data_IF_718938968865
#
_entry.id   IF_718938968865
#
_cell.length_a   1.000
_cell.length_b   1.000
_cell.length_c   1.000
_cell.angle_alpha   90.00
_cell.angle_beta   90.00
_cell.angle_gamma   90.00
#
_symmetry.space_group_name_H-M   'P 1'
#
loop_
_entity.id
_entity.type
_entity.pdbx_description
1 polymer ?
#
# COMPACT_ATOMS: atom_id res chain seq x y z
N UNK A 1 49.97 -76.00 25.59
CA UNK A 1 48.78 -75.67 25.87
C UNK A 1 48.48 -74.24 25.38
N UNK A 2 47.74 -74.18 24.46
CA UNK A 2 47.36 -72.88 23.71
C UNK A 2 45.74 -72.96 23.17
N UNK A 3 44.86 -72.09 23.84
CA UNK A 3 43.38 -72.40 24.08
C UNK A 3 42.88 -71.65 23.06
N UNK A 4 42.41 -71.92 21.91
CA UNK A 4 41.61 -71.60 21.05
C UNK A 4 40.46 -70.89 20.81
N UNK A 5 40.43 -69.30 21.45
CA UNK A 5 38.97 -68.78 21.30
C UNK A 5 38.23 -68.70 20.12
N UNK A 6 36.95 -69.42 19.58
CA UNK A 6 36.12 -69.35 18.71
C UNK A 6 35.31 -68.28 18.80
N UNK A 7 34.81 -67.19 18.61
CA UNK A 7 34.00 -66.10 18.49
C UNK A 7 32.93 -66.52 17.87
N UNK A 8 31.16 -67.03 18.23
CA UNK A 8 30.22 -67.07 17.50
C UNK A 8 29.69 -65.69 16.90
N UNK A 9 29.66 -66.03 15.93
CA UNK A 9 29.28 -64.56 15.25
C UNK A 9 27.54 -65.20 14.81
N UNK A 10 26.57 -64.21 16.03
CA UNK A 10 25.24 -64.69 15.45
C UNK A 10 24.93 -63.79 13.78
N UNK A 11 24.01 -64.77 13.46
CA UNK A 11 23.19 -64.46 12.18
C UNK A 11 22.44 -63.10 12.44
N UNK A 12 22.41 -62.53 12.53
CA UNK A 12 21.15 -61.21 12.79
C UNK A 12 20.35 -61.18 10.69
N UNK A 13 19.42 -62.26 11.06
CA UNK A 13 18.54 -62.04 10.01
C UNK A 13 17.78 -60.50 10.31
N UNK A 14 18.05 -59.54 9.07
CA UNK A 14 17.45 -58.15 8.99
C UNK A 14 16.75 -58.82 7.70
N UNK A 15 15.02 -59.05 8.55
CA UNK A 15 13.90 -59.06 7.96
C UNK A 15 13.07 -57.34 7.79
N UNK A 16 12.90 -56.87 6.86
CA UNK A 16 12.32 -55.64 6.71
C UNK A 16 12.42 -54.72 5.64
N UNK A 17 13.52 -54.63 4.75
CA UNK A 17 13.87 -53.63 3.01
C UNK A 17 12.72 -53.88 2.52
N UNK A 18 11.47 -53.62 2.48
CA UNK A 18 10.81 -53.47 1.20
C UNK A 18 11.33 -52.77 0.06
N UNK A 19 11.60 -54.12 -1.18
CA UNK A 19 12.38 -53.05 -1.87
C UNK A 19 11.65 -52.36 -2.71
N UNK A 20 10.35 -52.03 -2.14
CA UNK A 20 9.31 -51.35 -3.65
C UNK A 20 9.84 -49.40 -3.14
N UNK A 21 10.30 -49.05 -4.03
CA UNK A 21 9.98 -47.66 -4.39
C UNK A 21 9.26 -46.81 -3.52
N UNK A 22 9.21 -45.63 -2.75
CA UNK A 22 7.98 -45.12 -2.40
C UNK A 22 7.21 -44.70 -3.26
N UNK A 23 6.41 -44.87 -3.09
CA UNK A 23 5.34 -44.33 -3.93
C UNK A 23 5.53 -43.12 -4.89
N UNK A 24 5.60 -42.86 -5.93
CA UNK A 24 5.75 -41.30 -6.47
C UNK A 24 5.03 -40.46 -5.97
N UNK A 25 5.69 -39.15 -5.51
CA UNK A 25 4.88 -37.99 -5.21
C UNK A 25 3.88 -37.79 -5.88
N UNK A 26 2.35 -37.58 -5.14
CA UNK A 26 0.92 -37.12 -5.96
C UNK A 26 1.39 -35.75 -6.80
N UNK A 27 0.42 -35.86 -8.12
CA UNK A 27 0.95 -34.94 -9.06
C UNK A 27 0.22 -33.49 -8.57
N UNK A 28 0.83 -32.28 -8.97
CA UNK A 28 0.31 -31.50 -8.63
C UNK A 28 -1.47 -31.27 -8.90
N UNK A 29 -2.19 -30.36 -8.32
CA UNK A 29 -3.46 -30.13 -8.76
C UNK A 29 -3.17 -28.91 -10.13
N UNK A 30 -3.92 -29.24 -10.93
CA UNK A 30 -4.28 -28.22 -12.27
C UNK A 30 -4.32 -27.08 -11.78
N UNK A 31 -4.36 -26.11 -12.36
CA UNK A 31 -4.65 -24.04 -12.45
C UNK A 31 -5.74 -24.12 -11.95
N UNK A 32 -6.95 -24.81 -12.73
CA UNK A 32 -7.95 -24.18 -12.88
C UNK A 32 -8.98 -25.29 -12.18
N UNK A 33 -8.11 -26.25 -11.34
CA UNK A 33 -9.16 -27.40 -10.65
C UNK A 33 -8.91 -26.69 -8.84
N UNK A 34 -10.00 -27.61 -8.22
CA UNK A 34 -9.82 -26.92 -6.63
C UNK A 34 -9.10 -28.40 -5.94
N UNK A 35 -8.42 -27.88 -4.89
CA UNK A 35 -8.16 -29.32 -3.89
C UNK A 35 -8.54 -29.13 -2.52
N UNK A 36 -9.22 -30.05 -1.90
CA UNK A 36 -9.30 -30.26 -0.62
C UNK A 36 -8.28 -30.35 0.20
N UNK A 37 -8.35 -29.34 1.10
CA UNK A 37 -7.01 -29.54 2.00
C UNK A 37 -7.57 -29.27 3.51
N UNK A 38 -7.71 -30.05 5.08
CA UNK A 38 -8.10 -29.91 5.85
C UNK A 38 -9.77 -29.23 5.79
N UNK A 39 -10.79 -29.99 5.25
CA UNK A 39 -12.49 -29.84 4.51
C UNK A 39 -12.47 -28.63 3.95
N UNK A 40 -11.59 -27.96 3.67
CA UNK A 40 -11.48 -26.48 2.90
C UNK A 40 -11.17 -27.32 1.21
N UNK A 41 -12.02 -26.53 0.19
CA UNK A 41 -12.04 -26.47 -1.45
C UNK A 41 -11.14 -25.49 -1.35
N UNK A 42 -9.88 -25.27 -1.60
CA UNK A 42 -9.15 -24.71 -2.34
C UNK A 42 -8.67 -24.22 -3.98
N UNK A 43 -9.35 -22.91 -4.37
CA UNK A 43 -8.83 -22.87 -5.74
C UNK A 43 -7.89 -21.85 -6.20
N UNK A 44 -7.76 -21.17 -7.33
CA UNK A 44 -6.51 -20.59 -7.63
C UNK A 44 -7.78 -19.34 -8.51
N UNK A 45 -8.10 -18.41 -7.99
CA UNK A 45 -8.96 -17.12 -8.14
C UNK A 45 -8.25 -16.37 -9.67
N UNK A 46 -6.88 -16.59 -9.52
CA UNK A 46 -6.34 -15.98 -10.59
C UNK A 46 -4.70 -15.80 -10.44
N UNK A 47 -4.05 -15.28 -11.39
CA UNK A 47 -2.54 -14.67 -11.21
C UNK A 47 -2.93 -13.06 -12.16
N UNK A 48 -2.29 -12.85 -11.09
CA UNK A 48 -1.76 -11.56 -11.96
C UNK A 48 -0.13 -10.89 -11.81
N UNK A 49 0.37 -9.95 -12.67
CA UNK A 49 1.17 -8.88 -12.40
C UNK A 49 1.07 -7.63 -11.94
N UNK A 50 1.31 -7.00 -11.02
CA UNK A 50 0.85 -5.60 -10.58
C UNK A 50 1.85 -4.66 -9.76
N UNK A 51 1.93 -3.36 -10.07
CA UNK A 51 2.37 -2.78 -9.06
C UNK A 51 1.20 -2.36 -7.51
N UNK A 52 1.89 -2.74 -6.58
CA UNK A 52 0.56 -2.93 -5.65
C UNK A 52 -0.03 -1.56 -4.97
N UNK A 53 -0.91 -1.28 -4.99
CA UNK A 53 -1.42 -0.26 -4.13
C UNK A 53 -1.58 -0.91 -2.74
N UNK A 54 -0.63 -0.87 -1.85
CA UNK A 54 -0.53 -1.04 -0.45
C UNK A 54 -1.09 0.26 0.56
N UNK A 55 -2.03 -0.62 1.65
CA UNK A 55 -2.84 -0.03 3.00
C UNK A 55 -2.10 -0.32 4.24
N UNK A 56 -1.88 1.06 5.04
CA UNK A 56 -1.62 0.91 6.45
C UNK A 56 -2.99 0.19 7.36
N UNK A 57 -2.12 -0.04 8.68
CA UNK A 57 -2.64 -0.68 9.36
C UNK A 57 -4.50 0.54 9.53
N UNK A 58 -4.31 1.47 9.56
CA UNK A 58 -5.23 2.28 9.43
C UNK A 58 -5.78 2.83 8.11
N UNK A 59 -5.89 2.05 6.83
CA UNK A 59 -7.03 2.10 6.25
C UNK A 59 -5.98 3.03 5.31
N UNK A 60 -4.81 3.40 5.32
CA UNK A 60 -4.52 4.72 4.24
C UNK A 60 -3.50 3.90 3.53
N UNK A 61 -3.99 4.55 1.94
CA UNK A 61 -2.92 4.04 0.69
C UNK A 61 -1.99 4.41 0.92
N UNK A 62 -0.66 3.67 0.04
CA UNK A 62 0.67 4.44 0.03
C UNK A 62 0.86 3.62 -1.43
N UNK A 63 1.41 4.38 -2.39
CA UNK A 63 2.35 3.84 -3.98
C UNK A 63 3.58 3.18 -2.72
N UNK A 64 3.84 2.02 -3.73
CA UNK A 64 5.72 2.12 -3.57
C UNK A 64 5.61 2.64 -4.90
N UNK A 65 6.80 3.72 -4.94
CA UNK A 65 6.77 5.30 -5.75
C UNK A 65 7.73 4.50 -7.06
N UNK A 66 8.42 3.63 -7.01
CA UNK A 66 8.95 2.58 -7.95
C UNK A 66 8.03 1.79 -8.66
N UNK A 67 7.75 2.46 -10.07
CA UNK A 67 7.02 1.92 -10.85
C UNK A 67 7.12 0.97 -12.06
N UNK A 68 8.80 0.14 -11.10
CA UNK A 68 9.24 -1.06 -11.63
C UNK A 68 9.03 -2.28 -10.84
N UNK A 69 8.88 -1.94 -9.46
CA UNK A 69 8.82 -3.25 -8.74
C UNK A 69 7.71 -4.19 -8.93
N UNK A 70 6.86 -4.62 -10.01
CA UNK A 70 6.13 -5.69 -10.00
C UNK A 70 6.53 -6.49 -9.42
N UNK A 71 4.90 -7.26 -8.82
CA UNK A 71 4.61 -8.26 -8.02
C UNK A 71 3.81 -9.16 -8.53
N UNK A 72 4.16 -10.70 -8.26
CA UNK A 72 3.46 -11.79 -9.02
C UNK A 72 2.59 -11.71 -7.65
N UNK A 73 0.75 -12.41 -8.06
CA UNK A 73 0.29 -12.42 -7.35
C UNK A 73 -0.64 -13.70 -7.42
N UNK A 74 -1.05 -14.06 -6.51
CA UNK A 74 -1.75 -15.46 -6.97
C UNK A 74 -2.92 -15.19 -5.83
N UNK A 75 -4.27 -14.92 -6.62
CA UNK A 75 -5.96 -14.90 -5.78
C UNK A 75 -6.22 -16.19 -5.71
N UNK A 76 -6.59 -16.58 -4.05
CA UNK A 76 -6.95 -17.88 -3.58
C UNK A 76 -8.63 -17.53 -3.28
N UNK A 77 -9.30 -18.59 -3.46
CA UNK A 77 -10.60 -19.03 -3.20
C UNK A 77 -10.67 -19.99 -1.77
N UNK A 78 -11.28 -19.88 -1.01
CA UNK A 78 -11.31 -20.88 0.09
C UNK A 78 -12.85 -21.31 0.36
N UNK A 79 -13.19 -21.83 -0.05
CA UNK A 79 -14.62 -22.73 0.41
C UNK A 79 -14.72 -24.14 1.27
N UNK A 80 -15.68 -23.51 2.28
CA UNK A 80 -15.73 -24.25 3.59
C UNK A 80 -17.26 -25.42 3.37
N UNK A 81 -16.56 -26.54 2.22
CA UNK A 81 -17.38 -27.72 2.03
C UNK A 81 -17.93 -28.28 3.28
N UNK A 82 -17.09 -28.39 4.60
CA UNK A 82 -17.77 -29.20 5.48
C UNK A 82 -18.80 -28.80 5.77
N UNK A 83 -19.41 -29.72 7.62
CA UNK A 83 -20.29 -29.17 8.22
C UNK A 83 -19.71 -28.29 9.28
N UNK A 84 -18.81 -28.29 9.93
CA UNK A 84 -18.06 -27.45 10.90
C UNK A 84 -17.58 -26.30 10.42
N UNK A 85 -17.57 -25.22 11.29
CA UNK A 85 -16.58 -23.83 11.03
C UNK A 85 -14.84 -24.23 11.12
N UNK A 86 -14.48 -23.67 10.16
CA UNK A 86 -13.11 -23.64 9.69
C UNK A 86 -12.47 -22.74 10.21
N UNK A 87 -11.21 -22.21 11.37
CA UNK A 87 -10.49 -21.75 11.68
C UNK A 87 -9.57 -21.16 9.98
N UNK A 88 -9.08 -20.09 9.74
CA UNK A 88 -8.35 -19.44 8.62
C UNK A 88 -7.33 -18.89 9.38
N UNK A 89 -5.95 -19.28 9.38
CA UNK A 89 -4.75 -18.26 9.91
C UNK A 89 -3.94 -17.72 8.37
N UNK A 90 -4.49 -16.20 8.25
CA UNK A 90 -3.51 -15.82 7.10
C UNK A 90 -1.49 -15.98 7.34
N UNK A 91 -1.05 -16.04 6.85
CA UNK A 91 0.30 -16.28 6.90
C UNK A 91 1.44 -15.48 6.06
N UNK A 92 1.11 -14.12 5.69
CA UNK A 92 1.50 -13.14 4.86
C UNK A 92 2.59 -12.74 5.64
N UNK A 93 3.41 -12.10 5.18
CA UNK A 93 5.12 -11.12 5.37
C UNK A 93 5.93 -12.17 5.78
N UNK A 94 5.50 -13.21 6.02
CA UNK A 94 6.57 -14.43 7.24
C UNK A 94 8.00 -13.92 5.78
N UNK A 95 8.84 -13.49 6.78
CA UNK A 95 10.55 -13.57 6.63
C UNK A 95 11.53 -15.21 5.71
N UNK A 96 10.92 -15.69 6.08
CA UNK A 96 11.45 -17.10 6.02
C UNK A 96 9.99 -18.28 6.28
N UNK A 97 9.60 -18.16 5.05
CA UNK A 97 8.12 -19.16 5.01
C UNK A 97 9.01 -20.62 4.88
N UNK A 98 8.67 -21.70 5.89
CA UNK A 98 8.27 -23.09 5.89
C UNK A 98 7.26 -23.32 4.96
N UNK A 99 7.81 -24.48 4.16
CA UNK A 99 6.82 -25.30 2.70
C UNK A 99 5.76 -25.85 3.87
N UNK A 100 5.50 -26.26 5.61
CA UNK A 100 4.80 -26.83 6.24
C UNK A 100 3.50 -25.41 6.82
N UNK A 101 4.17 -24.44 7.01
CA UNK A 101 3.47 -22.96 7.42
C UNK A 101 2.99 -22.29 6.83
N UNK A 102 3.57 -21.56 5.61
CA UNK A 102 3.33 -20.61 4.87
C UNK A 102 3.30 -21.09 3.31
N UNK A 103 2.54 -20.37 2.75
CA UNK A 103 2.33 -20.80 1.40
C UNK A 103 3.36 -20.28 0.11
N UNK A 104 3.79 -21.32 -0.61
CA UNK A 104 5.27 -20.84 -1.07
C UNK A 104 5.22 -20.99 -2.50
N UNK A 105 5.99 -20.43 -3.52
CA UNK A 105 5.72 -20.72 -4.74
C UNK A 105 7.13 -21.17 -5.29
N UNK A 106 7.07 -22.00 -6.30
CA UNK A 106 8.50 -22.80 -6.97
C UNK A 106 8.52 -22.54 -8.49
N UNK A 107 9.77 -22.26 -9.05
CA UNK A 107 10.07 -22.61 -10.47
C UNK A 107 9.87 -24.44 -10.60
N UNK A 108 9.19 -24.85 -11.05
CA UNK A 108 8.97 -26.10 -11.05
C UNK A 108 10.63 -26.65 -12.56
N UNK A 109 10.93 -27.15 -11.61
CA UNK A 109 12.57 -27.80 -12.58
C UNK A 109 11.80 -28.63 -14.16
N UNK A 110 12.33 -28.26 -15.20
CA UNK A 110 11.74 -29.67 -16.47
C UNK A 110 12.54 -31.00 -15.96
N UNK A 111 12.86 -31.42 -15.33
CA UNK A 111 13.21 -32.91 -14.83
C UNK A 111 12.88 -32.93 -13.64
N UNK A 112 12.15 -33.87 -13.52
CA UNK A 112 11.41 -34.43 -11.78
C UNK A 112 12.97 -34.60 -10.61
N UNK A 113 13.98 -34.87 -11.58
CA UNK A 113 14.93 -35.05 -10.38
C UNK A 113 15.96 -34.27 -10.12
N UNK A 114 15.17 -32.93 -10.22
CA UNK A 114 16.42 -31.50 -9.89
C UNK A 114 15.41 -30.74 -8.57
N UNK A 115 16.03 -29.70 -8.50
CA UNK A 115 15.56 -28.92 -7.57
C UNK A 115 14.53 -28.15 -7.63
N UNK A 116 13.14 -28.07 -7.21
CA UNK A 116 12.83 -27.19 -7.45
C UNK A 116 13.33 -25.51 -6.80
N UNK A 117 13.31 -24.67 -7.23
CA UNK A 117 13.80 -23.45 -7.32
C UNK A 117 12.53 -22.29 -6.27
N UNK A 118 12.95 -21.99 -5.00
CA UNK A 118 11.72 -20.99 -4.65
C UNK A 118 11.75 -19.51 -4.70
N UNK A 119 10.39 -19.34 -5.04
CA UNK A 119 10.68 -17.82 -5.30
C UNK A 119 10.03 -17.01 -4.08
N UNK A 120 10.55 -16.06 -3.75
CA UNK A 120 10.42 -15.24 -2.64
C UNK A 120 9.30 -14.40 -2.37
N UNK A 121 8.55 -14.81 -1.33
CA UNK A 121 7.51 -13.88 -1.30
C UNK A 121 7.95 -12.61 -0.73
N UNK A 122 7.29 -11.63 -1.26
CA UNK A 122 7.22 -10.27 -0.78
C UNK A 122 7.04 -9.70 0.64
N UNK A 123 8.18 -9.12 1.20
CA UNK A 123 7.77 -8.60 2.43
C UNK A 123 7.67 -7.04 2.18
N UNK A 124 6.51 -6.82 3.13
CA UNK A 124 5.56 -5.31 3.04
C UNK A 124 6.45 -5.29 4.41
N UNK A 125 6.41 -3.64 4.74
CA UNK A 125 7.24 -3.09 5.77
C UNK A 125 5.94 -2.79 7.11
N UNK A 126 6.25 -3.25 8.16
CA UNK A 126 4.88 -3.74 8.94
C UNK A 126 4.07 -2.32 9.12
N UNK A 127 3.29 -3.16 9.15
CA UNK A 127 1.39 -2.62 8.85
C UNK A 127 1.16 -2.41 7.69
N UNK A 128 2.18 -2.57 6.53
CA UNK A 128 1.60 -2.25 4.90
C UNK A 128 1.04 -3.37 4.87
N UNK A 129 0.03 -3.73 4.25
CA UNK A 129 -1.12 -4.86 3.33
C UNK A 129 -1.80 -4.69 1.77
N UNK A 130 -1.53 -4.99 0.80
CA UNK A 130 -2.70 -5.11 -0.09
C UNK A 130 -4.06 -4.57 0.19
N UNK A 131 -5.00 -4.06 0.05
CA UNK A 131 -6.47 -4.35 0.46
C UNK A 131 -7.34 -5.76 -0.02
N UNK A 132 -6.95 -6.16 -0.48
CA UNK A 132 -7.49 -7.96 -1.01
C UNK A 132 -6.71 -8.92 -0.02
N UNK A 133 -5.76 -8.72 0.93
CA UNK A 133 -5.42 -9.72 1.89
C UNK A 133 -5.97 -9.72 2.93
N UNK A 134 -6.12 -11.16 3.13
CA UNK A 134 -7.05 -10.91 4.72
C UNK A 134 -6.02 -11.00 5.60
N UNK A 135 -5.89 -10.21 6.57
CA UNK A 135 -5.00 -9.66 7.73
C UNK A 135 -4.82 -10.38 9.06
N UNK A 136 -6.16 -10.91 9.15
CA UNK A 136 -6.67 -11.64 10.97
C UNK A 136 -7.35 -12.92 10.42
N UNK A 137 -6.72 -13.41 11.70
CA UNK A 137 -7.75 -14.97 11.58
C UNK A 137 -8.74 -15.04 11.21
N UNK A 138 -9.46 -15.75 10.65
CA UNK A 138 -10.65 -15.21 10.08
C UNK A 138 -11.85 -16.98 10.20
N UNK A 139 -13.09 -17.04 10.87
CA UNK A 139 -13.53 -17.72 10.56
C UNK A 139 -13.98 -18.26 9.39
N UNK A 140 -14.36 -19.43 8.79
CA UNK A 140 -14.65 -19.97 7.19
C UNK A 140 -16.41 -20.76 7.92
N UNK A 141 -17.10 -20.47 7.88
CA UNK A 141 -18.54 -20.87 8.07
C UNK A 141 -18.73 -21.68 7.59
N UNK A 142 -19.60 -23.03 7.30
CA UNK A 142 -20.53 -23.89 5.95
C UNK A 142 -20.83 -23.04 5.28
N UNK A 143 -20.21 -24.12 3.81
CA UNK A 143 -20.89 -23.07 2.52
C UNK A 143 -19.83 -21.61 2.49
N UNK A 144 -19.55 -21.26 3.33
CA UNK A 144 -18.95 -19.55 3.18
C UNK A 144 -17.32 -19.54 1.93
N UNK A 145 -17.34 -18.54 1.36
CA UNK A 145 -16.17 -18.53 0.68
C UNK A 145 -15.38 -17.20 1.22
N UNK A 146 -13.95 -17.53 1.50
CA UNK A 146 -12.96 -16.32 2.15
C UNK A 146 -12.20 -16.27 0.24
N UNK A 147 -11.90 -15.03 0.28
CA UNK A 147 -11.04 -14.80 -0.50
C UNK A 147 -9.64 -14.06 -0.40
N UNK A 148 -8.06 -14.53 -0.64
CA UNK A 148 -7.69 -14.11 -0.19
C UNK A 148 -6.24 -13.56 -1.07
N UNK A 149 -5.26 -13.28 -1.12
CA UNK A 149 -3.74 -12.85 -1.97
C UNK A 149 -2.88 -13.16 -1.84
N UNK A 150 -1.69 -14.02 -2.28
CA UNK A 150 -0.58 -13.98 -1.63
C UNK A 150 0.65 -13.55 -2.83
N UNK A 151 1.98 -12.62 -1.84
CA UNK A 151 2.39 -11.75 -2.85
C UNK A 151 3.51 -12.83 -3.10
N UNK A 152 4.41 -12.42 -4.19
CA UNK A 152 5.92 -13.46 -4.46
C UNK A 152 6.51 -12.11 -5.42
N UNK A 153 7.84 -12.48 -5.29
CA UNK A 153 8.59 -11.98 -6.32
C UNK A 153 8.36 -12.28 -7.64
N UNK A 154 8.57 -11.11 -8.86
CA UNK A 154 8.18 -11.84 -10.55
C UNK A 154 9.09 -13.01 -10.30
N UNK A 155 8.50 -14.06 -10.64
CA UNK A 155 8.95 -15.25 -11.31
C UNK A 155 10.39 -14.89 -12.45
N UNK A 156 11.12 -15.78 -12.72
CA UNK A 156 12.66 -15.48 -14.36
C UNK A 156 11.58 -15.71 -15.34
N UNK A 157 11.71 -15.11 -16.48
CA UNK A 157 10.80 -15.11 -18.10
C UNK A 157 10.85 -16.04 -18.32
N UNK A 158 11.76 -17.19 -18.14
CA UNK A 158 12.03 -18.40 -18.38
C UNK A 158 11.84 -19.48 -18.34
N UNK A 159 11.26 -19.16 -16.92
CA UNK A 159 10.34 -20.33 -16.33
C UNK A 159 9.31 -20.97 -16.87
N UNK A 160 8.98 -21.65 -17.37
CA UNK A 160 8.39 -22.68 -18.09
C UNK A 160 6.79 -23.40 -17.24
N UNK A 161 6.95 -23.69 -15.90
CA UNK A 161 5.90 -23.49 -15.35
C UNK A 161 6.54 -23.69 -13.77
N UNK A 162 5.26 -22.69 -13.00
CA UNK A 162 5.23 -22.73 -11.28
C UNK A 162 4.78 -23.82 -10.47
N UNK A 163 5.00 -23.99 -9.47
CA UNK A 163 4.25 -24.53 -8.51
C UNK A 163 3.74 -23.95 -7.00
N UNK A 164 2.43 -23.64 -6.40
CA UNK A 164 2.37 -23.28 -5.29
C UNK A 164 1.94 -24.23 -4.57
N UNK A 165 2.77 -23.87 -3.65
CA UNK A 165 2.20 -25.01 -1.74
C UNK A 165 1.70 -24.13 -1.10
N UNK A 166 0.88 -24.87 -0.72
CA UNK A 166 -0.85 -24.42 0.53
C UNK A 166 -0.67 -25.33 1.50
N UNK A 167 -0.47 -25.02 3.26
CA UNK A 167 -0.25 -25.82 3.73
C UNK A 167 -1.15 -25.83 4.75
N UNK A 168 -1.78 -27.03 5.22
CA UNK A 168 -3.03 -27.49 5.91
C UNK A 168 -3.01 -26.83 6.83
N UNK A 169 -1.57 -26.56 7.55
CA UNK A 169 -1.34 -25.77 8.80
C UNK A 169 -2.39 -24.60 8.76
N UNK A 170 -2.83 -23.45 7.62
CA UNK A 170 -3.24 -22.31 8.30
C UNK A 170 -4.87 -22.51 8.33
N UNK A 171 -5.29 -23.93 7.91
CA UNK A 171 -6.66 -24.08 8.18
C UNK A 171 -6.77 -25.30 9.28
N UNK A 172 -5.42 -25.01 10.30
CA UNK A 172 -5.83 -25.99 11.44
C UNK A 172 -5.29 -27.67 11.39
N UNK A 173 -4.84 -27.85 9.78
CA UNK A 173 -4.73 -29.56 9.71
C UNK A 173 -2.93 -29.54 10.40
N UNK A 174 -3.13 -30.62 9.52
CA UNK A 174 -1.03 -31.17 10.27
C UNK A 174 -0.13 -30.86 9.16
N UNK A 175 1.02 -30.33 9.99
CA UNK A 175 1.76 -30.38 9.31
C UNK A 175 2.27 -31.31 8.05
N UNK A 176 2.71 -30.95 6.88
CA UNK A 176 3.67 -31.58 6.10
C UNK A 176 2.07 -32.28 4.63
N UNK A 177 1.17 -31.64 5.04
CA UNK A 177 0.34 -32.17 4.28
C UNK A 177 -0.33 -30.49 3.90
N UNK A 178 0.15 -30.51 2.16
CA UNK A 178 0.39 -29.60 1.57
C UNK A 178 -0.70 -29.72 -0.21
N UNK A 179 -1.49 -28.82 -0.02
CA UNK A 179 -2.22 -28.90 -1.43
C UNK A 179 -1.21 -28.03 -2.51
N UNK A 180 -0.59 -28.81 -3.77
CA UNK A 180 0.28 -28.50 -4.78
C UNK A 180 -0.86 -28.27 -5.88
N UNK A 181 -0.50 -26.74 -6.58
CA UNK A 181 -0.70 -26.48 -7.31
C UNK A 181 0.15 -26.18 -8.62
N UNK A 182 -0.11 -26.78 -10.16
CA UNK A 182 0.80 -26.52 -11.38
C UNK A 182 0.44 -25.14 -11.81
N UNK A 183 1.03 -24.04 -12.11
CA UNK A 183 0.66 -22.75 -12.38
C UNK A 183 1.67 -22.10 -13.56
N UNK A 184 0.55 -21.24 -14.82
CA UNK A 184 1.51 -21.14 -16.15
C UNK A 184 2.30 -19.72 -15.43
N UNK A 185 3.56 -19.58 -16.07
CA UNK A 185 3.83 -18.54 -15.97
C UNK A 185 3.61 -16.93 -16.88
N UNK A 186 2.45 -16.94 -16.98
CA UNK A 186 1.68 -16.11 -17.65
C UNK A 186 0.39 -15.01 -17.54
N UNK A 187 1.46 -14.52 -15.91
CA UNK A 187 0.20 -14.16 -15.19
C UNK A 187 -0.23 -13.01 -16.11
N UNK A 188 -1.71 -12.67 -15.66
CA UNK A 188 -2.15 -11.24 -16.10
C UNK A 188 -1.69 -9.93 -15.73
N UNK A 189 -0.92 -9.49 -17.01
CA UNK A 189 -0.42 -7.88 -16.54
C UNK A 189 -1.90 -7.09 -15.68
N UNK A 190 -1.44 -6.13 -15.10
CA UNK A 190 -2.41 -5.15 -14.36
C UNK A 190 -1.46 -3.91 -14.90
N UNK A 191 -2.17 -3.02 -15.48
CA UNK A 191 -1.30 -1.87 -15.52
C UNK A 191 -2.15 -1.14 -14.56
N UNK A 192 -1.10 -0.38 -14.20
CA UNK A 192 -1.16 0.73 -13.19
C UNK A 192 -1.79 1.87 -14.06
N UNK A 193 -2.88 2.18 -13.67
CA UNK A 193 -3.74 2.80 -14.19
C UNK A 193 -2.80 4.23 -13.97
N UNK A 194 -2.15 5.10 -15.22
CA UNK A 194 -1.15 6.39 -15.35
C UNK A 194 -1.64 7.49 -14.35
N UNK A 195 -0.69 8.09 -13.97
CA UNK A 195 -0.79 9.28 -12.98
C UNK A 195 -1.60 10.62 -14.40
N UNK A 196 -2.82 10.90 -13.80
CA UNK A 196 -3.40 11.93 -14.31
C UNK A 196 -2.61 13.65 -14.23
N UNK A 197 -2.56 14.01 -15.47
CA UNK A 197 -2.21 15.36 -15.32
C UNK A 197 -3.04 16.75 -14.85
N UNK A 198 -2.73 17.51 -15.00
CA UNK A 198 -3.25 18.80 -14.18
C UNK A 198 -4.68 19.08 -15.17
N UNK A 199 -5.72 19.21 -14.36
CA UNK A 199 -7.06 19.26 -14.54
C UNK A 199 -8.00 17.84 -15.53
N UNK A 200 -6.92 16.88 -14.98
CA UNK A 200 -7.69 15.62 -15.64
C UNK A 200 -7.83 15.04 -14.16
N UNK A 201 -9.31 15.10 -13.80
CA UNK A 201 -10.26 14.25 -12.70
C UNK A 201 -10.00 12.87 -12.65
N UNK A 202 -9.32 12.74 -11.39
CA UNK A 202 -9.11 10.92 -11.24
C UNK A 202 -10.46 10.53 -10.15
N UNK A 203 -11.18 9.03 -10.57
CA UNK A 203 -12.40 9.21 -9.80
C UNK A 203 -12.04 7.63 -8.90
N UNK A 204 -12.27 7.56 -7.85
CA UNK A 204 -12.00 6.50 -6.69
C UNK A 204 -13.30 6.59 -5.72
N UNK A 205 -14.22 5.30 -5.63
CA UNK A 205 -15.43 5.09 -4.90
C UNK A 205 -15.96 5.77 -5.39
N UNK A 206 -16.40 6.86 -4.48
CA UNK A 206 -17.73 8.32 -4.70
C UNK A 206 -16.96 9.28 -4.61
N UNK A 207 -15.48 9.75 -4.67
CA UNK A 207 -15.03 10.85 -5.12
C UNK A 207 -14.64 11.15 -6.86
N UNK A 208 -14.66 12.06 -6.89
CA UNK A 208 -14.05 12.84 -8.29
C UNK A 208 -12.86 13.71 -7.59
N UNK A 209 -11.44 13.59 -7.87
CA UNK A 209 -10.52 14.55 -7.49
C UNK A 209 -9.88 14.90 -8.79
N UNK A 210 -9.62 15.84 -8.75
CA UNK A 210 -8.61 16.88 -9.62
C UNK A 210 -7.92 18.10 -9.32
N UNK A 211 -6.72 17.84 -9.57
CA UNK A 211 -5.27 18.85 -9.33
C UNK A 211 -5.87 20.14 -10.27
N UNK A 212 -5.81 21.46 -9.94
CA UNK A 212 -6.46 22.21 -10.57
C UNK A 212 -4.69 23.06 -11.19
N UNK A 213 -3.72 23.23 -10.13
CA UNK A 213 -2.70 24.17 -10.11
C UNK A 213 -1.74 23.43 -9.33
N UNK A 214 -0.65 23.94 -9.52
CA UNK A 214 0.73 23.60 -9.04
C UNK A 214 1.77 25.42 -8.90
N UNK A 215 1.95 25.94 -7.93
CA UNK A 215 2.48 27.35 -8.08
C UNK A 215 3.39 27.41 -7.15
N UNK A 216 4.62 28.20 -6.84
CA UNK A 216 5.35 28.68 -6.34
C UNK A 216 4.80 30.56 -5.44
N UNK A 217 4.20 30.22 -4.68
CA UNK A 217 3.43 31.54 -3.84
C UNK A 217 4.14 32.14 -2.30
N UNK A 218 3.95 32.84 -1.94
CA UNK A 218 3.52 33.78 -0.65
C UNK A 218 2.55 33.70 0.00
N UNK A 219 2.29 32.04 0.33
CA UNK A 219 1.11 31.86 1.11
C UNK A 219 0.73 32.84 1.94
N UNK A 220 -0.54 33.01 2.17
CA UNK A 220 -1.59 34.10 2.87
C UNK A 220 -2.21 33.26 4.23
N UNK A 221 -1.60 33.53 5.40
CA UNK A 221 -2.04 32.74 6.56
C UNK A 221 -3.22 33.58 7.26
N UNK A 222 -4.44 33.39 7.51
CA UNK A 222 -5.37 33.65 8.30
C UNK A 222 -5.58 32.66 9.98
N UNK A 223 -5.68 33.98 10.96
CA UNK A 223 -5.84 32.63 11.84
C UNK A 223 -6.89 32.27 12.16
N UNK A 224 -7.17 31.43 12.33
CA UNK A 224 -8.47 30.32 13.25
C UNK A 224 -8.79 30.78 14.63
N UNK A 225 -9.07 32.09 15.07
CA UNK A 225 -9.15 32.59 16.14
C UNK A 225 -10.87 32.58 16.46
N UNK A 226 -11.07 32.47 17.42
CA UNK A 226 -12.78 33.05 17.73
C UNK A 226 -13.52 34.37 17.96
N UNK A 227 -11.67 35.44 17.74
CA UNK A 227 -12.15 36.26 17.75
C UNK A 227 -12.61 37.81 16.43
N UNK A 228 -12.98 38.23 16.42
CA UNK A 228 -13.83 38.93 15.08
C UNK A 228 -12.66 39.61 14.26
N UNK A 229 -12.67 39.97 13.37
CA UNK A 229 -11.76 40.38 12.34
C UNK A 229 -10.95 42.40 13.12
N UNK A 230 -11.96 42.68 14.00
CA UNK A 230 -11.65 43.85 14.42
C UNK A 230 -10.38 43.58 15.42
N UNK A 231 -9.92 42.61 16.06
CA UNK A 231 -9.36 42.07 17.47
C UNK A 231 -8.16 41.98 17.07
N UNK A 232 -7.96 41.22 15.44
CA UNK A 232 -6.78 41.13 15.04
C UNK A 232 -6.05 41.99 14.41
N UNK A 233 -5.05 42.04 15.71
CA UNK A 233 -3.49 43.81 15.15
C UNK A 233 -3.18 43.08 13.48
N UNK A 234 -2.86 41.75 12.97
CA UNK A 234 -2.74 41.63 11.60
C UNK A 234 -3.39 40.51 11.75
N UNK A 235 -5.05 40.47 10.84
CA UNK A 235 -5.93 39.31 10.57
C UNK A 235 -5.48 38.58 9.49
N UNK A 236 -3.85 38.61 8.62
CA UNK A 236 -3.71 38.59 7.76
C UNK A 236 -1.62 38.52 7.83
N UNK A 237 -1.19 37.13 7.76
CA UNK A 237 0.22 36.58 7.60
C UNK A 237 0.72 36.16 6.86
N UNK A 238 1.86 36.66 5.58
CA UNK A 238 2.32 35.55 4.60
C UNK A 238 3.29 35.00 5.02
N UNK A 239 3.51 34.27 4.56
CA UNK A 239 4.93 32.63 4.61
C UNK A 239 5.69 34.33 4.14
N UNK A 240 7.44 33.96 5.10
CA UNK A 240 8.88 34.87 4.69
C UNK A 240 9.34 33.73 3.66
N UNK A 241 9.08 33.10 3.03
CA UNK A 241 9.41 32.27 1.86
C UNK A 241 8.39 31.84 0.78
N UNK A 242 8.69 31.62 -0.60
CA UNK A 242 7.56 30.70 -1.55
C UNK A 242 7.54 29.32 -0.88
N UNK A 243 6.56 28.89 -1.12
CA UNK A 243 6.29 27.78 -1.06
C UNK A 243 5.32 26.92 -1.83
N UNK A 244 5.55 25.74 -2.09
CA UNK A 244 4.82 25.02 -3.00
C UNK A 244 3.40 24.74 -2.86
N UNK A 245 2.49 25.63 -3.20
CA UNK A 245 0.98 25.50 -3.20
C UNK A 245 0.24 24.34 -4.30
N UNK A 246 -0.35 23.12 -3.74
CA UNK A 246 -1.65 22.86 -4.79
C UNK A 246 -2.87 22.79 -4.71
N UNK A 247 -3.68 23.44 -6.06
CA UNK A 247 -5.19 23.44 -5.76
C UNK A 247 -5.71 22.44 -6.03
N UNK A 248 -6.53 21.86 -5.74
CA UNK A 248 -7.42 20.97 -6.09
C UNK A 248 -8.90 21.07 -5.66
N UNK A 249 -9.43 20.40 -6.35
CA UNK A 249 -10.97 20.36 -6.35
C UNK A 249 -11.67 18.91 -6.59
N UNK A 250 -12.66 18.82 -5.61
CA UNK A 250 -13.00 17.10 -5.15
C UNK A 250 -14.31 17.17 -5.21
N UNK A 251 -15.24 16.63 -6.12
CA UNK A 251 -16.69 16.00 -5.87
C UNK A 251 -17.16 14.55 -5.46
N UNK A 252 -18.24 14.89 -4.78
CA UNK A 252 -18.98 13.53 -4.16
C UNK A 252 -19.57 13.10 -5.17
N UNK A 253 -19.39 12.15 -6.16
CA UNK A 253 -20.43 11.92 -7.05
C UNK A 253 -21.42 10.50 -6.29
N UNK A 254 -21.18 10.47 -5.09
CA UNK A 254 -21.82 9.21 -4.87
C UNK A 254 -23.67 9.67 -4.33
N UNK A 255 -24.03 8.56 -3.80
CA UNK A 255 -25.47 8.95 -2.56
C UNK A 255 -25.30 9.04 -1.01
N UNK A 256 -23.99 9.49 -0.85
CA UNK A 256 -24.06 8.90 0.59
C UNK A 256 -23.15 10.18 1.15
N UNK A 257 -23.51 10.78 1.91
CA UNK A 257 -22.45 11.67 2.64
C UNK A 257 -20.96 11.01 3.01
N UNK A 258 -20.07 11.63 2.77
CA UNK A 258 -18.78 11.55 3.36
C UNK A 258 -18.03 11.92 4.49
N UNK A 259 -16.66 11.86 5.19
CA UNK A 259 -16.53 12.63 5.89
C UNK A 259 -14.72 13.06 4.69
N UNK A 260 -14.39 14.08 4.82
CA UNK A 260 -13.13 14.98 4.44
C UNK A 260 -12.60 15.07 5.82
N UNK A 261 -10.88 14.41 5.89
CA UNK A 261 -10.31 15.03 6.65
C UNK A 261 -8.62 15.24 5.89
N UNK A 262 -8.59 16.17 5.70
CA UNK A 262 -6.96 16.54 4.94
C UNK A 262 -6.08 16.67 5.48
N UNK A 263 -6.16 16.53 6.37
CA UNK A 263 -4.96 16.36 7.49
C UNK A 263 -3.92 17.30 7.55
N UNK A 264 -4.58 18.73 7.63
CA UNK A 264 -3.40 19.92 6.79
C UNK A 264 -2.36 20.26 8.23
N UNK A 265 -3.03 19.77 9.32
CA UNK A 265 -1.96 20.28 10.20
C UNK A 265 -1.55 18.96 11.01
N UNK A 266 -1.44 17.76 10.46
CA UNK A 266 -1.13 16.36 11.06
C UNK A 266 0.37 16.25 11.11
N UNK A 267 0.85 15.86 12.10
CA UNK A 267 2.26 16.26 12.50
C UNK A 267 3.30 14.85 11.25
N UNK A 268 2.09 14.08 10.83
CA UNK A 268 2.91 13.50 9.36
C UNK A 268 2.21 14.11 8.13
N UNK A 269 2.64 13.39 7.14
CA UNK A 269 1.54 13.86 5.63
C UNK A 269 0.85 12.54 5.82
N UNK A 270 -0.05 13.18 6.43
CA UNK A 270 -0.98 11.86 6.40
C UNK A 270 -1.94 11.55 5.69
N UNK A 271 -1.92 10.58 4.35
CA UNK A 271 -3.02 10.08 3.18
C UNK A 271 -2.29 11.33 2.18
N UNK A 272 -1.76 12.51 2.09
CA UNK A 272 -1.32 13.18 1.43
C UNK A 272 0.70 13.68 0.97
N UNK A 273 1.03 12.34 -0.05
CA UNK A 273 2.56 12.63 -0.68
C UNK A 273 2.77 12.83 -2.02
N UNK A 274 4.50 14.26 -1.93
CA UNK A 274 4.48 14.52 -3.15
C UNK A 274 6.09 14.26 -3.26
N UNK A 275 6.26 13.44 -4.59
CA UNK A 275 7.58 12.72 -5.00
C UNK A 275 8.29 13.80 -5.72
N UNK A 276 9.71 13.97 -6.00
CA UNK A 276 10.44 14.56 -6.83
C UNK A 276 10.52 13.34 -8.48
N UNK A 277 10.49 13.33 -9.79
CA UNK A 277 10.36 12.66 -10.43
C UNK A 277 11.85 13.04 -11.19
N UNK A 278 13.40 12.45 -10.24
CA UNK A 278 14.55 12.87 -10.69
C UNK A 278 15.80 12.24 -10.61
N UNK A 279 15.86 10.84 -11.00
CA UNK A 279 17.26 10.32 -10.67
C UNK A 279 17.53 9.80 -9.33
N UNK A 280 16.92 9.95 -8.25
CA UNK A 280 16.82 9.61 -7.15
C UNK A 280 15.28 10.25 -6.61
N UNK A 281 14.49 9.37 -6.23
CA UNK A 281 12.83 9.66 -5.78
C UNK A 281 13.49 10.22 -4.24
N UNK A 282 12.74 11.80 -4.26
CA UNK A 282 12.93 12.66 -3.17
C UNK A 282 11.44 13.08 -2.71
N UNK A 283 11.41 12.51 -1.51
CA UNK A 283 9.36 12.86 -0.85
C UNK A 283 10.07 14.61 -0.31
N UNK A 284 8.72 15.62 -0.81
CA UNK A 284 8.96 16.59 -0.23
C UNK A 284 7.71 16.62 0.68
N UNK A 285 8.56 17.37 2.29
CA UNK A 285 7.81 17.99 3.45
C UNK A 285 6.40 18.58 2.96
N UNK A 286 5.82 18.06 4.09
CA UNK A 286 3.94 18.94 3.60
C UNK A 286 4.55 20.79 4.48
N UNK A 287 4.56 21.65 4.14
CA UNK A 287 4.70 22.86 4.73
C UNK A 287 3.74 23.39 5.98
N UNK A 288 3.93 23.48 6.79
CA UNK A 288 3.01 23.71 8.00
C UNK A 288 3.03 25.33 8.66
N UNK A 289 2.29 26.08 8.53
CA UNK A 289 2.58 27.48 8.86
C UNK A 289 2.66 27.25 10.49
N UNK A 290 3.88 28.38 10.17
CA UNK A 290 4.45 28.47 12.20
C UNK A 290 3.46 28.75 13.51
N UNK A 291 2.49 29.24 13.02
CA UNK A 291 1.53 29.61 13.78
C UNK A 291 0.97 28.52 14.02
N UNK A 292 0.33 27.79 15.40
CA UNK A 292 -0.05 26.34 15.45
C UNK A 292 -1.85 26.62 15.12
N UNK A 293 -2.31 27.68 15.48
CA UNK A 293 -3.48 28.25 15.13
C UNK A 293 -4.08 29.02 13.77
N UNK A 294 -2.71 29.09 13.13
CA UNK A 294 -3.25 29.65 11.44
C UNK A 294 -3.38 28.84 10.43
N UNK A 295 -4.59 28.66 9.39
CA UNK A 295 -4.08 28.00 8.27
C UNK A 295 -4.14 29.07 6.87
N UNK A 296 -3.63 28.36 5.97
CA UNK A 296 -3.53 29.14 4.42
C UNK A 296 -5.56 29.56 4.50
N UNK A 297 -5.21 30.90 3.56
CA UNK A 297 -6.73 31.31 3.32
C UNK A 297 -7.81 30.28 2.70
N UNK A 298 -7.35 29.56 1.42
CA UNK A 298 -7.68 28.71 0.69
C UNK A 298 -7.98 27.41 1.18
N UNK A 299 -7.43 26.99 2.29
CA UNK A 299 -7.62 25.90 3.05
C UNK A 299 -8.95 25.45 3.65
N UNK A 300 -9.20 24.15 3.43
CA UNK A 300 -10.75 23.94 4.30
C UNK A 300 -9.97 23.59 5.57
N UNK A 301 -10.88 23.35 6.51
CA UNK A 301 -11.02 23.97 7.54
C UNK A 301 -12.27 21.81 8.11
N UNK A 302 -10.70 20.92 8.19
CA UNK A 302 -11.67 19.95 8.19
C UNK A 302 -11.56 19.37 9.54
N UNK A 303 -12.41 18.27 10.20
CA UNK A 303 -12.78 17.39 9.56
C UNK A 303 -14.31 17.85 9.49
N UNK A 304 -14.95 17.97 7.99
CA UNK A 304 -16.01 18.26 7.44
C UNK A 304 -17.09 17.11 6.67
N UNK A 305 -18.21 17.22 7.11
CA UNK A 305 -19.27 16.39 5.55
C UNK A 305 -19.21 16.77 4.05
N UNK A 306 -19.34 16.29 3.50
CA UNK A 306 -19.51 16.60 1.78
C UNK A 306 -20.43 15.64 1.58
N UNK A 307 -21.46 16.35 0.80
CA UNK A 307 -22.94 15.76 0.73
C UNK A 307 -23.11 15.17 -0.75
N UNK A 308 -23.77 14.42 -1.04
CA UNK A 308 -23.58 13.81 -2.54
C UNK A 308 -23.97 15.41 -3.48
N UNK A 309 -23.08 14.90 -4.66
CA UNK A 309 -23.03 16.45 -5.63
C UNK A 309 -22.54 17.59 -5.12
N UNK A 310 -22.52 17.65 -3.90
CA UNK A 310 -21.10 19.03 -3.73
C UNK A 310 -19.66 18.94 -4.47
N UNK A 311 -18.89 19.76 -4.87
CA UNK A 311 -17.78 20.00 -4.96
C UNK A 311 -17.10 21.23 -4.39
N UNK A 312 -15.87 20.82 -3.91
CA UNK A 312 -15.14 21.51 -2.98
C UNK A 312 -13.68 22.13 -3.49
N UNK A 313 -12.89 23.04 -3.02
CA UNK A 313 -11.79 23.63 -3.44
C UNK A 313 -11.39 23.61 -2.09
N UNK A 314 -9.81 22.97 -2.74
CA UNK A 314 -8.92 23.38 -1.04
C UNK A 314 -7.12 22.98 -1.72
N UNK A 315 -6.04 23.31 -0.62
CA UNK A 315 -5.20 23.56 -0.92
C UNK A 315 -3.96 23.03 -0.40
N UNK A 316 -3.38 22.16 -0.70
CA UNK A 316 -2.23 21.60 0.04
C UNK A 316 -0.77 22.30 -0.66
N UNK A 317 0.12 22.64 0.97
CA UNK A 317 1.17 23.29 0.92
C UNK A 317 2.39 22.55 1.15
N UNK A 318 3.34 22.22 0.62
CA UNK A 318 4.59 21.55 0.43
C UNK A 318 5.87 22.60 0.49
N UNK A 319 7.31 21.85 1.28
CA UNK A 319 8.22 22.57 0.40
C UNK A 319 8.74 22.96 -0.66
N UNK A 320 9.02 23.43 -1.24
CA UNK A 320 9.83 23.72 -3.07
C UNK A 320 10.57 22.46 -2.61
N UNK A 321 10.80 22.29 -4.08
CA UNK A 321 11.67 21.32 -4.65
C UNK A 321 12.77 22.51 -4.80
N UNK A 322 14.35 22.03 -4.49
CA UNK A 322 15.74 21.98 -4.57
C UNK A 322 15.95 22.98 -5.89
N UNK A 323 16.87 24.08 -5.61
CA UNK A 323 17.24 24.37 -7.10
C UNK A 323 17.74 23.62 -7.88
N UNK A 324 16.99 23.52 -9.23
CA UNK A 324 17.56 22.67 -10.33
C UNK A 324 16.48 21.25 -9.96
N UNK A 325 15.73 21.17 -9.15
CA UNK A 325 14.86 19.84 -9.33
C UNK A 325 13.82 19.58 -10.44
N UNK A 326 13.42 18.36 -10.87
CA UNK A 326 13.11 18.10 -11.40
C UNK A 326 11.69 18.71 -12.51
N UNK A 327 11.66 18.86 -13.70
CA UNK A 327 10.77 18.94 -14.60
C UNK A 327 8.97 18.22 -14.22
N UNK A 328 9.17 17.27 -13.49
CA UNK A 328 7.83 16.68 -12.57
C UNK A 328 7.48 16.34 -11.63
N UNK A 329 6.58 16.64 -10.66
CA UNK A 329 6.01 16.23 -9.31
C UNK A 329 5.29 14.49 -9.60
N UNK A 330 5.01 13.51 -8.68
CA UNK A 330 4.15 13.07 -8.66
C UNK A 330 3.60 12.95 -6.95
N UNK A 331 2.41 13.33 -7.32
CA UNK A 331 1.55 13.82 -6.17
C UNK A 331 0.29 12.28 -5.99
N UNK A 332 0.27 11.80 -4.70
CA UNK A 332 -0.32 10.94 -4.33
C UNK A 332 -1.56 11.41 -3.11
N UNK A 333 -3.24 11.51 -3.14
CA UNK A 333 -4.21 11.16 -2.09
C UNK A 333 -4.42 9.99 -1.74
N UNK A 334 -4.22 9.48 -0.68
CA UNK A 334 -4.96 8.76 -0.27
C UNK A 334 -6.36 8.61 0.17
N UNK A 335 -7.30 7.88 -0.49
CA UNK A 335 -8.89 7.73 0.00
C UNK A 335 -9.73 8.07 0.98
N UNK A 336 -8.64 7.57 1.84
CA UNK A 336 -9.59 7.55 3.46
C UNK A 336 -9.26 9.53 3.73
N UNK A 337 -8.79 10.43 3.19
CA UNK A 337 -8.50 11.27 3.73
C UNK A 337 -10.39 11.96 3.09
N UNK A 338 -10.81 10.72 2.00
CA UNK A 338 -12.37 11.41 1.85
C UNK A 338 -13.28 10.62 2.32
N UNK A 339 -12.61 9.58 2.91
CA UNK A 339 -13.36 8.25 3.60
C UNK A 339 -13.68 7.65 2.82
N UNK A 340 -12.71 7.12 1.35
CA UNK A 340 -13.15 6.17 0.73
C UNK A 340 -11.91 5.14 0.54
N UNK A 341 -11.86 4.14 -0.44
CA UNK A 341 -10.71 3.49 -0.67
C UNK A 341 -10.12 3.97 -1.72
N UNK A 342 -8.72 3.43 -2.08
CA UNK A 342 -8.18 3.55 -3.28
C UNK A 342 -7.25 4.98 -3.04
N UNK A 343 -6.42 4.97 -4.37
CA UNK A 343 -5.15 6.19 -4.01
C UNK A 343 -5.40 6.82 -5.70
N UNK A 344 -5.29 8.26 -5.43
CA UNK A 344 -5.75 9.31 -6.48
C UNK A 344 -4.02 9.93 -6.88
N UNK A 345 -3.72 9.50 -8.34
CA UNK A 345 -2.02 9.59 -8.12
C UNK A 345 -2.21 10.87 -9.48
N UNK A 346 -1.26 11.42 -9.44
CA UNK A 346 -1.35 12.54 -10.25
C UNK A 346 0.48 12.94 -10.37
N UNK A 347 0.64 13.08 -11.71
CA UNK A 347 2.40 13.30 -12.15
C UNK A 347 2.05 15.18 -12.93
N UNK A 348 2.45 15.98 -12.21
CA UNK A 348 2.24 17.09 -12.54
C UNK A 348 3.04 17.73 -13.19
N UNK A 349 3.38 18.75 -14.33
CA UNK A 349 4.82 19.14 -15.15
C UNK A 349 4.92 20.39 -13.72
N UNK A 350 6.34 20.21 -13.67
CA UNK A 350 6.59 21.80 -11.97
C UNK A 350 7.66 21.84 -13.25
N UNK A 351 7.78 23.96 -12.44
CA UNK A 351 9.07 24.53 -12.86
C UNK A 351 8.88 25.27 -12.18
N UNK A 352 10.19 25.64 -10.95
CA UNK A 352 10.59 26.61 -10.15
C UNK A 352 10.13 27.93 -10.52
N UNK A 353 9.64 28.67 -10.01
CA UNK A 353 9.61 30.14 -10.12
C UNK A 353 9.74 30.81 -8.86
N UNK A 354 10.23 31.87 -8.96
CA UNK A 354 10.41 32.98 -8.03
C UNK A 354 9.41 34.31 -7.83
N UNK A 355 8.45 34.17 -6.82
CA UNK A 355 7.04 34.80 -7.10
C UNK A 355 7.13 36.31 -6.56
N UNK A 356 6.79 37.28 -6.92
CA UNK A 356 6.81 38.13 -6.31
C UNK A 356 6.25 38.88 -4.71
N UNK A 357 6.97 38.79 -3.82
CA UNK A 357 6.83 39.04 -3.05
C UNK A 357 5.19 39.87 -2.63
N UNK A 358 4.80 40.02 -1.84
CA UNK A 358 3.92 40.56 -1.24
C UNK A 358 3.85 41.98 -0.73
N UNK A 359 2.99 43.04 -1.60
CA UNK A 359 3.01 44.84 -0.82
C UNK A 359 2.79 44.00 1.38
N UNK A 360 3.55 44.82 1.36
CA UNK A 360 3.13 44.65 3.15
C UNK A 360 2.48 45.90 3.98
N UNK A 361 3.18 47.22 2.85
CA UNK A 361 3.21 48.34 3.11
C UNK A 361 1.25 48.83 3.40
N UNK A 362 -0.07 48.14 3.61
CA UNK A 362 -0.82 48.76 3.63
C UNK A 362 -1.34 47.85 5.33
N UNK A 363 -0.38 46.93 5.45
CA UNK A 363 -0.72 46.39 6.78
C UNK A 363 0.23 47.41 7.95
N UNK A 364 0.87 48.42 7.92
CA UNK A 364 2.20 48.79 8.32
C UNK A 364 1.37 49.97 9.32
N UNK A 365 -0.05 50.21 8.41
CA UNK A 365 -0.44 51.55 9.03
C UNK A 365 -1.20 51.41 10.56
N UNK A 366 -1.13 50.76 11.29
CA UNK A 366 -1.82 50.66 12.41
C UNK A 366 -1.16 50.31 13.86
N UNK A 367 -0.02 50.21 13.35
CA UNK A 367 1.58 50.33 14.70
C UNK A 367 1.05 52.03 15.26
N UNK A 368 0.93 51.50 16.47
CA UNK A 368 0.57 52.81 17.43
C UNK A 368 2.02 53.73 17.32
N UNK A 369 2.15 54.72 17.22
CA UNK A 369 3.78 55.09 17.26
C UNK A 369 4.06 54.83 18.70
N UNK A 370 5.25 54.26 19.05
CA UNK A 370 6.19 54.26 20.23
C UNK A 370 5.65 55.42 20.90
N UNK A 371 5.24 56.14 22.35
CA UNK A 371 5.03 56.87 22.71
C UNK A 371 5.98 57.50 22.59
N UNK A 372 5.97 59.18 22.41
CA UNK A 372 7.44 59.76 22.64
C UNK A 372 8.05 59.73 24.07
N UNK A 373 9.09 59.21 23.37
CA UNK A 373 10.26 59.14 24.62
C UNK A 373 10.26 60.31 25.84
N UNK A 374 10.25 60.34 27.10
CA UNK A 374 10.13 61.88 28.13
C UNK A 374 11.39 62.19 27.85
N UNK A 375 11.36 63.71 27.06
CA UNK A 375 12.13 64.25 27.26
C UNK A 375 13.09 64.87 28.46
N UNK A 376 14.75 64.55 28.20
CA UNK A 376 15.38 64.37 29.94
C UNK A 376 14.89 65.91 30.71
#
# INVERSE_FOLDING_TARGET
>A
MVATFFLTMGLLTLSGCSKDPPPPPPAPTAFDAAATLNGVEVSIAGIESLVPELVDANGRSALITSGSDRIFVVRLQYKNDGTAEVNYTPRHNAATGQPDTTPLLFVMPEKPEDRMTPIQNVRLADNFFTPRQVMSPTKIAPGAILNDEYLFSVPPKDATALMLSIPATIFGGTAGDNAKFALPNTPKRIEVEPFAGLNTPVTRGAIKLQVNAITDEYVEAVKVSGKTEEEMKYPYAYTVEPILKVSVEFTNIGKEDLIYAPGHRDNESIGVKMDIVSGQELTLRRFKLADAKAIAKEQLKGPMTVKPGETYKDVFLFQRPPAGGAGKVTLAFSGHIFGVQGLFGFQLPYKSYEPTPPDLEPYKKDLPLPAPEPVP
#
